data_IF_835814340464
#
_entry.id   IF_835814340464
#
_cell.length_a   1.000
_cell.length_b   1.000
_cell.length_c   1.000
_cell.angle_alpha   90.00
_cell.angle_beta   90.00
_cell.angle_gamma   90.00
#
_symmetry.space_group_name_H-M   'P 1'
#
loop_
_entity.id
_entity.type
_entity.pdbx_description
1 polymer ?
#
# COMPACT_ATOMS: atom_id res chain seq x y z
N UNK A 1 -17.26 22.80 -71.05
CA UNK A 1 -18.14 23.34 -70.51
C UNK A 1 -18.63 22.43 -69.55
N UNK A 2 -18.34 22.38 -68.04
CA UNK A 2 -18.20 21.76 -66.74
C UNK A 2 -20.31 21.37 -66.83
N UNK A 3 -20.09 19.85 -66.33
CA UNK A 3 -21.56 20.13 -65.63
C UNK A 3 -21.12 18.74 -64.59
N UNK A 4 -20.92 19.03 -63.37
CA UNK A 4 -21.57 18.11 -61.88
C UNK A 4 -23.06 18.14 -61.59
N UNK A 5 -23.49 17.02 -61.49
CA UNK A 5 -24.35 17.14 -60.07
C UNK A 5 -24.88 15.25 -60.49
N UNK A 6 -25.58 14.90 -58.98
CA UNK A 6 -25.54 15.51 -58.09
C UNK A 6 -25.42 13.89 -56.83
N UNK A 7 -25.20 13.60 -55.58
CA UNK A 7 -25.14 13.05 -54.87
C UNK A 7 -26.62 12.97 -53.82
N UNK A 8 -27.38 11.71 -53.50
CA UNK A 8 -28.49 12.59 -52.30
C UNK A 8 -28.37 12.60 -51.38
N UNK A 9 -28.79 13.70 -50.49
CA UNK A 9 -28.64 14.21 -49.34
C UNK A 9 -29.94 13.49 -48.71
N UNK A 10 -29.46 12.77 -47.66
CA UNK A 10 -30.45 12.16 -46.60
C UNK A 10 -31.22 13.27 -45.32
N UNK A 11 -32.06 13.73 -45.31
CA UNK A 11 -33.25 13.94 -44.57
C UNK A 11 -32.90 13.40 -42.86
N UNK A 12 -33.16 14.18 -41.93
CA UNK A 12 -33.37 13.28 -40.54
C UNK A 12 -34.29 13.35 -40.11
N UNK A 13 -35.52 12.22 -39.82
CA UNK A 13 -36.90 12.41 -39.76
C UNK A 13 -36.74 13.04 -38.06
N UNK A 14 -37.61 14.08 -38.08
CA UNK A 14 -37.75 14.79 -36.37
C UNK A 14 -38.51 14.28 -35.91
N UNK A 15 -39.17 13.12 -36.61
CA UNK A 15 -40.18 12.31 -35.40
C UNK A 15 -39.74 11.54 -34.16
N UNK A 16 -38.04 11.01 -34.29
CA UNK A 16 -37.96 9.80 -33.36
C UNK A 16 -37.19 10.28 -32.28
N UNK A 17 -36.82 11.58 -32.10
CA UNK A 17 -36.29 12.26 -30.87
C UNK A 17 -37.45 12.12 -30.02
N UNK A 18 -38.52 12.40 -30.19
CA UNK A 18 -39.64 12.58 -29.02
C UNK A 18 -40.05 11.74 -27.95
N UNK A 19 -40.12 10.46 -28.94
CA UNK A 19 -40.39 8.94 -27.42
C UNK A 19 -38.84 8.66 -26.97
N UNK A 20 -37.47 8.62 -27.83
CA UNK A 20 -36.20 8.59 -26.78
C UNK A 20 -36.54 9.39 -26.04
N UNK A 21 -36.33 10.48 -25.77
CA UNK A 21 -36.12 11.81 -24.86
C UNK A 21 -37.66 11.22 -23.69
N UNK A 22 -39.14 10.88 -23.79
CA UNK A 22 -39.95 10.49 -23.04
C UNK A 22 -39.32 9.34 -22.42
N UNK A 23 -39.21 8.36 -22.99
CA UNK A 23 -38.15 7.44 -22.29
C UNK A 23 -37.44 7.36 -21.45
N UNK A 24 -36.38 8.31 -21.86
CA UNK A 24 -35.38 8.37 -20.81
C UNK A 24 -35.69 9.33 -19.57
N UNK A 25 -36.52 10.20 -19.33
CA UNK A 25 -37.31 10.69 -18.58
C UNK A 25 -37.75 9.86 -18.04
N UNK A 26 -39.07 8.53 -18.15
CA UNK A 26 -39.40 7.77 -17.34
C UNK A 26 -38.75 7.10 -16.61
N UNK A 27 -37.42 6.60 -17.26
CA UNK A 27 -36.45 5.59 -17.11
C UNK A 27 -35.45 6.51 -15.24
N UNK A 28 -35.59 7.45 -15.82
CA UNK A 28 -34.92 8.65 -14.53
C UNK A 28 -35.98 8.57 -13.47
N UNK A 29 -37.11 9.28 -13.79
CA UNK A 29 -38.51 9.34 -12.33
C UNK A 29 -38.19 7.84 -12.02
N UNK A 30 -38.61 6.96 -12.80
CA UNK A 30 -38.41 5.55 -12.26
C UNK A 30 -37.49 5.26 -11.15
N UNK A 31 -36.27 5.50 -11.39
CA UNK A 31 -34.91 4.86 -10.72
C UNK A 31 -34.96 6.19 -9.78
N UNK A 32 -35.25 7.19 -9.69
CA UNK A 32 -35.40 8.11 -8.49
C UNK A 32 -36.53 7.26 -7.72
N UNK A 33 -37.61 7.10 -7.87
CA UNK A 33 -38.20 6.55 -6.73
C UNK A 33 -38.54 5.90 -5.91
N UNK A 34 -37.60 4.18 -7.09
CA UNK A 34 -37.37 2.98 -6.19
C UNK A 34 -35.70 3.42 -5.61
N UNK A 35 -34.81 4.42 -5.61
CA UNK A 35 -33.84 4.56 -5.25
C UNK A 35 -34.40 5.55 -3.86
N UNK A 36 -35.14 6.52 -3.94
CA UNK A 36 -35.87 6.48 -2.70
C UNK A 36 -36.58 5.90 -1.26
N UNK A 37 -37.08 4.91 -1.88
CA UNK A 37 -37.52 3.73 -1.26
C UNK A 37 -36.68 3.04 -0.31
N UNK A 38 -35.21 2.25 -1.27
CA UNK A 38 -34.29 1.70 -0.74
C UNK A 38 -33.12 2.40 -0.10
N UNK A 39 -33.21 3.54 0.16
CA UNK A 39 -32.12 4.37 0.60
C UNK A 39 -32.84 5.42 2.18
N UNK A 40 -34.53 4.89 2.13
CA UNK A 40 -35.21 5.29 3.65
C UNK A 40 -35.19 4.18 4.27
N UNK A 41 -34.18 3.11 4.50
CA UNK A 41 -33.92 2.06 5.90
C UNK A 41 -32.19 2.49 5.94
N UNK A 42 -31.98 3.26 6.59
CA UNK A 42 -30.81 4.05 7.70
C UNK A 42 -31.60 3.18 9.05
N UNK A 43 -31.01 2.18 9.57
CA UNK A 43 -30.74 2.05 11.13
C UNK A 43 -30.29 2.80 11.65
N UNK A 44 -31.11 2.97 12.94
CA UNK A 44 -30.83 3.75 13.96
C UNK A 44 -30.02 2.93 14.70
N UNK A 45 -28.89 3.45 14.60
CA UNK A 45 -27.37 2.92 15.31
C UNK A 45 -27.78 3.69 16.57
N UNK A 46 -28.07 3.16 17.80
CA UNK A 46 -28.19 3.57 19.02
C UNK A 46 -26.74 4.02 19.84
N UNK A 47 -26.10 5.06 19.79
CA UNK A 47 -25.07 5.46 20.23
C UNK A 47 -25.69 5.66 21.74
N UNK A 48 -24.65 4.29 22.90
CA UNK A 48 -24.88 4.02 24.16
C UNK A 48 -23.47 4.87 24.55
N UNK A 49 -23.48 5.82 25.39
CA UNK A 49 -22.35 6.73 25.75
C UNK A 49 -21.98 5.87 27.05
N UNK A 50 -20.86 5.11 26.92
CA UNK A 50 -20.30 4.45 28.65
C UNK A 50 -19.13 5.08 28.46
N UNK A 51 -19.79 6.16 29.20
CA UNK A 51 -18.82 7.53 30.02
C UNK A 51 -18.36 5.76 31.74
N UNK A 52 -16.97 5.73 30.88
CA UNK A 52 -16.42 4.80 32.09
C UNK A 52 -15.01 5.19 32.65
N UNK A 53 -14.42 6.48 33.05
CA UNK A 53 -13.25 6.97 33.43
C UNK A 53 -12.67 6.20 34.19
N UNK A 54 -11.91 5.05 33.87
CA UNK A 54 -10.96 4.37 35.17
C UNK A 54 -9.84 5.21 35.38
N UNK A 55 -10.01 4.79 36.79
CA UNK A 55 -9.05 5.68 37.79
C UNK A 55 -7.23 4.46 36.95
N UNK A 56 -6.64 5.54 37.22
CA UNK A 56 -5.06 4.92 36.62
C UNK A 56 -4.83 4.25 37.92
N UNK A 57 -4.79 2.74 37.92
CA UNK A 57 -4.15 2.11 38.79
C UNK A 57 -2.01 2.43 38.76
N UNK A 58 -1.95 2.38 40.10
CA UNK A 58 -0.41 2.81 40.11
C UNK A 58 0.40 1.87 39.75
N UNK A 59 1.56 2.59 40.12
CA UNK A 59 2.61 1.77 39.47
C UNK A 59 3.17 1.01 40.00
N UNK A 60 2.87 -0.03 39.19
CA UNK A 60 3.22 -1.76 39.57
C UNK A 60 4.46 -1.81 39.34
N UNK A 61 5.05 -1.95 40.37
CA UNK A 61 6.70 -2.77 40.60
C UNK A 61 6.64 -3.59 39.44
N UNK A 62 7.85 -3.48 38.57
CA UNK A 62 7.81 -4.15 37.00
C UNK A 62 8.68 -5.44 37.66
N UNK A 63 8.65 -7.00 38.20
CA UNK A 63 9.37 -7.90 38.23
C UNK A 63 9.86 -8.01 37.27
N UNK A 64 11.28 -8.32 37.06
CA UNK A 64 12.47 -8.65 35.97
C UNK A 64 11.38 -9.73 35.60
N UNK A 65 11.38 -9.47 34.77
CA UNK A 65 10.77 -10.53 33.66
C UNK A 65 12.02 -11.64 33.50
N UNK A 66 11.59 -13.14 34.00
CA UNK A 66 12.59 -14.10 33.74
C UNK A 66 12.62 -14.69 32.32
N UNK A 67 13.04 -13.72 31.66
CA UNK A 67 13.28 -14.51 29.99
C UNK A 67 13.92 -15.50 30.12
N UNK A 68 13.26 -16.77 29.88
CA UNK A 68 13.49 -17.78 29.75
C UNK A 68 13.84 -17.81 28.23
N UNK A 69 15.77 -18.71 27.70
CA UNK A 69 16.46 -18.73 26.78
C UNK A 69 15.06 -19.70 26.11
N UNK A 70 14.98 -19.96 24.89
CA UNK A 70 14.42 -21.14 23.89
C UNK A 70 15.65 -21.30 23.18
N UNK A 71 15.62 -22.25 22.54
CA UNK A 71 16.69 -22.90 21.71
C UNK A 71 15.87 -23.43 20.55
N UNK A 72 16.14 -22.71 19.49
CA UNK A 72 15.56 -23.29 18.61
C UNK A 72 16.27 -23.89 17.02
N UNK A 73 16.21 -25.17 16.51
CA UNK A 73 17.21 -25.62 15.80
C UNK A 73 16.82 -24.35 14.13
N UNK A 74 17.65 -24.22 13.63
CA UNK A 74 18.16 -23.92 12.39
C UNK A 74 17.46 -24.57 10.99
N UNK A 75 16.84 -23.84 10.78
CA UNK A 75 15.95 -23.64 9.14
C UNK A 75 16.83 -24.09 7.90
N UNK A 76 16.39 -25.08 6.73
CA UNK A 76 17.25 -25.05 5.70
C UNK A 76 17.54 -23.66 4.79
N UNK A 77 18.49 -23.19 4.47
CA UNK A 77 18.55 -21.54 3.36
C UNK A 77 17.24 -21.68 2.98
N UNK A 78 16.71 -22.57 2.23
CA UNK A 78 15.50 -22.44 1.42
C UNK A 78 14.45 -21.84 1.61
N UNK A 79 14.76 -21.35 3.26
CA UNK A 79 13.50 -20.79 3.70
C UNK A 79 14.07 -18.85 3.96
N UNK A 80 15.09 -18.85 3.36
CA UNK A 80 15.64 -17.07 3.02
C UNK A 80 14.40 -16.49 2.54
N UNK A 81 13.75 -16.73 1.81
CA UNK A 81 12.87 -16.16 0.99
C UNK A 81 10.84 -16.69 1.00
N UNK A 82 11.10 -17.25 2.65
CA UNK A 82 9.88 -18.19 2.14
C UNK A 82 8.95 -17.02 3.17
N UNK A 83 7.79 -17.12 2.55
CA UNK A 83 6.63 -15.84 3.11
C UNK A 83 5.16 -16.60 3.10
N UNK A 84 5.08 -17.49 4.18
CA UNK A 84 3.96 -18.26 4.82
C UNK A 84 2.66 -17.91 4.19
N UNK A 85 2.74 -16.68 4.86
CA UNK A 85 1.14 -15.46 4.46
C UNK A 85 1.07 -15.31 3.27
N UNK A 86 2.14 -15.19 2.21
CA UNK A 86 1.41 -14.29 0.90
C UNK A 86 1.75 -15.55 -0.12
N UNK A 87 2.07 -16.87 0.04
CA UNK A 87 2.54 -18.03 -0.56
C UNK A 87 1.10 -18.17 -2.16
N UNK A 88 1.72 -18.03 -2.91
CA UNK A 88 0.74 -18.08 -4.23
C UNK A 88 0.00 -19.76 -4.52
N UNK A 89 0.47 -20.71 -3.21
CA UNK A 89 -0.04 -21.98 -3.57
C UNK A 89 -1.45 -22.24 -2.78
N UNK A 90 -1.23 -21.48 -1.61
CA UNK A 90 -1.97 -21.16 -0.46
C UNK A 90 -3.45 -20.05 -1.02
N UNK A 91 -2.95 -18.61 -1.24
CA UNK A 91 -4.39 -17.52 -1.70
C UNK A 91 -4.58 -18.31 -2.68
N UNK A 92 -4.69 -19.49 -4.08
CA UNK A 92 -4.91 -19.81 -4.95
C UNK A 92 -6.03 -20.38 -4.69
N UNK A 93 -6.49 -21.27 -3.18
CA UNK A 93 -7.09 -22.17 -2.82
C UNK A 93 -8.55 -21.70 -2.91
N UNK A 94 -8.49 -20.21 -2.23
CA UNK A 94 -9.57 -19.38 -2.02
C UNK A 94 -10.66 -18.72 -3.20
N UNK A 95 -11.59 -18.97 -3.07
CA UNK A 95 -12.33 -18.30 -3.75
C UNK A 95 -12.67 -16.89 -4.35
N UNK A 96 -13.27 -16.32 -5.31
CA UNK A 96 -13.33 -14.39 -5.59
C UNK A 96 -14.18 -14.08 -4.86
N UNK A 97 -14.92 -14.90 -4.06
CA UNK A 97 -15.93 -13.57 -3.49
C UNK A 97 -15.38 -13.03 -2.20
N UNK A 98 -15.55 -12.26 -2.14
CA UNK A 98 -15.06 -10.27 -1.65
C UNK A 98 -13.69 -10.46 -1.84
N UNK A 99 -12.75 -10.68 -3.08
CA UNK A 99 -11.26 -10.82 -2.82
C UNK A 99 -10.60 -11.26 -1.98
N UNK A 100 -11.47 -12.44 -1.58
CA UNK A 100 -10.74 -13.67 -0.71
C UNK A 100 -9.14 -14.17 -0.89
N UNK A 101 -9.39 -14.56 -1.85
CA UNK A 101 -7.63 -14.92 -2.80
C UNK A 101 -6.82 -13.68 -2.60
N UNK A 102 -7.30 -12.55 -2.82
CA UNK A 102 -5.80 -11.39 -1.75
C UNK A 102 -5.44 -10.95 -0.82
N UNK A 103 -6.35 -11.82 0.55
CA UNK A 103 -6.50 -11.88 1.77
C UNK A 103 -4.40 -12.67 1.49
N UNK A 104 -4.24 -12.44 3.30
CA UNK A 104 -3.71 -12.79 3.82
C UNK A 104 -3.49 -14.33 4.35
N UNK A 105 -3.50 -15.55 3.63
CA UNK A 105 -3.54 -16.87 4.15
C UNK A 105 -2.15 -17.57 4.91
N UNK A 106 -1.93 -17.64 6.03
CA UNK A 106 -1.16 -17.95 6.65
C UNK A 106 -1.08 -19.49 6.60
N UNK A 107 -0.46 -20.60 7.29
CA UNK A 107 0.04 -21.98 7.97
C UNK A 107 -0.93 -21.85 9.06
N UNK A 108 -1.74 -22.96 9.67
CA UNK A 108 -2.41 -23.21 10.64
C UNK A 108 -0.78 -23.74 11.76
N UNK A 109 -1.20 -23.92 12.82
CA UNK A 109 -0.34 -23.82 13.85
C UNK A 109 0.60 -25.12 13.69
N UNK A 110 -0.06 -26.46 13.40
CA UNK A 110 0.93 -27.44 12.69
C UNK A 110 1.59 -27.50 11.71
N UNK A 111 1.66 -26.90 11.12
CA UNK A 111 2.53 -26.29 9.91
C UNK A 111 3.56 -25.46 10.01
N UNK A 112 3.61 -24.79 10.71
CA UNK A 112 4.79 -23.61 11.41
C UNK A 112 5.71 -24.34 11.68
N UNK A 113 6.52 -24.05 11.22
CA UNK A 113 8.45 -24.54 11.54
C UNK A 113 8.68 -23.44 12.77
N UNK A 114 9.42 -23.87 14.04
CA UNK A 114 9.70 -23.82 14.80
C UNK A 114 11.20 -23.41 14.84
N UNK A 115 11.76 -22.77 13.73
CA UNK A 115 13.64 -23.09 13.28
C UNK A 115 13.35 -21.42 13.24
N UNK A 116 15.17 -20.81 13.53
CA UNK A 116 16.12 -19.59 12.99
C UNK A 116 16.51 -19.91 11.74
N UNK A 117 15.78 -18.84 10.54
CA UNK A 117 16.34 -19.01 9.57
C UNK A 117 17.89 -18.30 9.41
N UNK A 118 19.10 -19.29 8.77
CA UNK A 118 19.93 -18.18 8.90
C UNK A 118 20.34 -17.31 7.66
N UNK A 119 21.08 -16.43 7.91
CA UNK A 119 21.55 -15.44 7.33
C UNK A 119 21.79 -16.05 5.67
N UNK A 120 22.13 -15.31 4.88
CA UNK A 120 22.60 -15.67 3.18
C UNK A 120 24.06 -15.92 3.47
N UNK A 121 24.68 -16.43 2.74
CA UNK A 121 26.23 -16.59 2.46
C UNK A 121 27.07 -15.00 2.30
N UNK A 122 27.80 -14.70 3.06
CA UNK A 122 28.50 -13.37 3.18
C UNK A 122 27.33 -12.24 3.37
N UNK A 123 26.08 -12.39 4.05
CA UNK A 123 25.59 -11.23 4.98
C UNK A 123 26.25 -10.09 5.48
N UNK A 124 25.84 -9.28 5.13
CA UNK A 124 26.79 -7.74 6.44
C UNK A 124 25.87 -7.04 6.97
N UNK A 125 26.18 -6.96 7.81
CA UNK A 125 25.09 -5.62 8.85
C UNK A 125 24.85 -4.13 8.25
N UNK A 126 23.16 -4.91 7.59
CA UNK A 126 22.51 -3.26 7.25
C UNK A 126 23.22 -2.44 7.68
N UNK A 127 23.09 -1.42 6.41
CA UNK A 127 23.67 0.17 6.69
C UNK A 127 22.24 0.92 7.41
N UNK A 128 23.26 1.61 8.33
CA UNK A 128 22.59 2.33 8.97
C UNK A 128 21.74 3.54 8.81
N UNK A 129 20.59 3.96 9.44
CA UNK A 129 19.87 5.15 8.27
C UNK A 129 20.51 6.49 8.76
N UNK A 130 20.40 7.05 8.05
CA UNK A 130 19.42 7.42 7.14
C UNK A 130 20.44 6.64 5.53
N UNK A 131 21.56 6.52 5.28
CA UNK A 131 22.22 5.75 4.76
C UNK A 131 21.64 5.02 3.85
N UNK A 132 21.16 3.72 4.76
CA UNK A 132 19.88 2.86 4.08
C UNK A 132 18.60 2.84 3.48
N UNK A 133 18.63 4.34 3.10
CA UNK A 133 17.60 4.41 2.03
C UNK A 133 17.94 5.09 0.61
N UNK A 134 19.72 4.97 0.48
CA UNK A 134 19.67 4.89 -1.11
C UNK A 134 20.57 4.03 -1.28
N UNK A 135 20.80 2.83 -0.55
CA UNK A 135 21.72 1.79 -0.47
C UNK A 135 22.00 0.75 0.08
N UNK A 136 21.78 -0.76 -0.51
CA UNK A 136 22.03 -1.79 0.34
C UNK A 136 22.96 -2.66 0.04
N UNK A 137 23.16 -3.68 0.78
CA UNK A 137 24.34 -4.72 0.66
C UNK A 137 24.05 -5.81 -0.44
N UNK A 138 24.46 -5.70 -1.50
CA UNK A 138 24.09 -6.87 -2.28
C UNK A 138 23.81 -8.27 -1.96
N UNK A 139 24.46 -8.58 -1.15
CA UNK A 139 24.76 -10.05 -0.28
C UNK A 139 23.64 -10.17 0.51
N UNK A 140 23.47 -9.01 0.80
CA UNK A 140 21.68 -9.60 1.78
C UNK A 140 20.29 -9.30 1.23
N UNK A 141 20.53 -9.28 -0.31
CA UNK A 141 19.54 -9.72 -1.20
C UNK A 141 20.45 -10.21 -2.35
N UNK A 142 20.65 -11.16 -2.60
CA UNK A 142 21.62 -11.94 -3.67
C UNK A 142 21.30 -11.97 -5.31
N UNK A 143 19.77 -11.08 -5.26
CA UNK A 143 18.86 -11.50 -6.65
C UNK A 143 19.43 -10.84 -7.90
N UNK A 144 20.08 -11.01 -8.69
CA UNK A 144 20.33 -10.53 -10.09
C UNK A 144 19.20 -10.10 -11.15
N UNK A 145 18.34 -10.62 -10.55
CA UNK A 145 16.76 -10.64 -11.48
C UNK A 145 16.25 -9.43 -11.01
N UNK A 146 16.49 -9.06 -10.26
CA UNK A 146 15.52 -7.99 -9.52
C UNK A 146 16.18 -6.48 -10.61
N UNK A 147 17.09 -6.74 -10.38
CA UNK A 147 18.32 -5.36 -11.38
C UNK A 147 17.39 -5.10 -12.82
N UNK A 148 17.66 -6.70 -13.61
CA UNK A 148 17.43 -6.96 -14.92
C UNK A 148 15.39 -6.87 -14.91
N UNK A 149 14.32 -7.04 -14.31
CA UNK A 149 12.96 -6.90 -14.38
C UNK A 149 12.48 -5.54 -14.06
N UNK A 150 13.41 -5.17 -13.35
CA UNK A 150 13.20 -3.57 -13.11
C UNK A 150 13.51 -2.32 -13.49
N UNK A 151 14.91 -2.80 -14.69
CA UNK A 151 15.79 -2.23 -15.10
C UNK A 151 15.36 -0.77 -15.90
N UNK A 152 13.81 -0.88 -16.63
CA UNK A 152 13.07 0.35 -17.47
C UNK A 152 12.40 0.92 -16.03
N UNK A 153 12.23 0.91 -14.67
CA UNK A 153 12.21 2.04 -13.70
C UNK A 153 13.62 2.51 -13.27
N UNK A 154 14.26 1.94 -13.32
CA UNK A 154 15.65 2.50 -13.15
C UNK A 154 15.17 2.92 -11.11
N UNK A 155 15.10 1.93 -10.40
CA UNK A 155 14.47 1.33 -9.36
C UNK A 155 15.76 0.82 -8.85
N UNK A 156 16.67 0.30 -9.38
CA UNK A 156 17.49 -0.29 -8.42
C UNK A 156 18.41 -0.24 -9.32
N UNK A 157 20.00 0.12 -9.16
CA UNK A 157 21.59 -0.07 -9.71
C UNK A 157 22.48 -0.85 -9.25
N UNK A 158 22.37 -2.24 -9.67
CA UNK A 158 23.79 -2.64 -8.79
C UNK A 158 25.21 -2.21 -9.09
N UNK A 159 25.82 -1.74 -8.27
CA UNK A 159 27.20 -0.98 -8.04
C UNK A 159 27.84 -1.98 -6.98
N UNK A 160 28.66 -2.72 -7.57
CA UNK A 160 29.69 -3.50 -7.01
C UNK A 160 29.39 -4.10 -5.96
N UNK A 161 29.65 -4.02 -4.86
CA UNK A 161 28.93 -5.05 -3.35
C UNK A 161 27.75 -4.08 -2.98
N UNK A 162 27.12 -3.10 -3.77
CA UNK A 162 26.11 -2.66 -3.31
C UNK A 162 24.72 -2.43 -3.91
N UNK A 163 23.63 -2.73 -3.93
CA UNK A 163 22.50 -1.84 -4.29
C UNK A 163 22.30 -0.58 -3.98
N UNK A 164 22.06 0.61 -5.32
CA UNK A 164 22.05 1.51 -5.22
C UNK A 164 20.33 2.41 -5.55
N UNK A 165 19.70 2.76 -4.70
CA UNK A 165 18.32 3.48 -4.99
C UNK A 165 18.16 4.89 -5.90
N UNK A 166 18.48 4.39 -6.90
CA UNK A 166 18.28 6.55 -7.44
C UNK A 166 17.41 7.14 -7.01
N UNK A 167 15.87 6.53 -6.99
CA UNK A 167 14.73 7.05 -6.64
C UNK A 167 14.08 7.12 -8.36
N UNK A 168 14.60 6.65 -9.01
CA UNK A 168 14.17 6.68 -10.65
C UNK A 168 12.63 5.51 -10.36
N UNK A 169 11.61 5.82 -11.21
CA UNK A 169 10.63 5.13 -11.18
C UNK A 169 9.85 5.17 -10.34
N UNK A 170 9.72 5.66 -9.87
CA UNK A 170 8.33 6.12 -9.20
C UNK A 170 7.36 7.06 -10.52
N UNK A 171 6.07 7.14 -9.94
CA UNK A 171 4.55 7.32 -10.57
C UNK A 171 4.54 8.92 -10.64
N UNK A 172 6.08 9.15 -9.69
CA UNK A 172 5.97 10.82 -9.59
C UNK A 172 7.38 11.18 -11.10
N UNK A 173 6.53 11.91 -11.62
CA UNK A 173 7.41 12.64 -12.70
C UNK A 173 8.34 13.34 -12.54
N UNK A 174 8.23 14.40 -11.66
CA UNK A 174 9.13 14.90 -10.55
C UNK A 174 10.11 14.26 -9.57
N UNK A 175 9.82 12.90 -9.50
CA UNK A 175 10.11 12.40 -8.29
C UNK A 175 9.27 12.69 -7.04
N UNK A 176 9.69 11.74 -6.16
CA UNK A 176 8.54 11.64 -4.80
C UNK A 176 9.47 12.75 -4.12
N UNK A 177 9.60 13.81 -3.80
CA UNK A 177 10.69 14.71 -3.23
C UNK A 177 9.41 15.65 -3.13
N UNK A 178 9.59 15.97 -4.81
CA UNK A 178 8.50 16.97 -4.80
C UNK A 178 6.82 17.23 -4.57
N UNK A 179 6.69 15.56 -4.91
CA UNK A 179 4.94 15.13 -4.36
C UNK A 179 5.17 15.45 -2.97
N UNK A 180 5.96 15.10 -1.90
CA UNK A 180 6.11 15.31 -0.58
C UNK A 180 6.05 17.06 -0.36
N UNK A 181 6.80 18.01 -0.92
CA UNK A 181 6.98 18.85 -0.74
C UNK A 181 5.62 19.40 -1.10
N UNK A 182 4.71 19.00 -1.93
CA UNK A 182 3.64 19.53 -2.28
C UNK A 182 2.58 18.89 -1.19
N UNK A 183 2.62 17.96 -0.59
CA UNK A 183 1.90 17.76 0.64
C UNK A 183 2.12 18.69 1.47
N UNK A 184 3.50 19.13 2.08
CA UNK A 184 3.82 19.41 3.22
C UNK A 184 3.06 21.26 2.84
N UNK A 185 2.97 21.73 1.76
CA UNK A 185 3.04 22.97 1.57
C UNK A 185 1.19 22.99 1.53
N UNK A 186 0.50 22.00 1.19
CA UNK A 186 -1.23 21.71 1.20
C UNK A 186 -1.28 21.61 2.86
N UNK A 187 -0.15 20.89 3.43
CA UNK A 187 -0.68 20.45 5.00
C UNK A 187 0.06 20.71 5.69
N UNK A 188 0.07 21.95 6.19
CA UNK A 188 1.32 22.41 6.73
C UNK A 188 1.73 21.78 8.47
N UNK A 189 0.50 20.87 8.89
CA UNK A 189 0.67 20.17 9.98
C UNK A 189 1.61 18.74 9.45
N UNK A 190 2.19 18.75 8.85
CA UNK A 190 3.14 17.42 7.93
C UNK A 190 4.60 17.95 8.71
N UNK A 191 4.30 19.28 8.96
CA UNK A 191 5.76 19.86 9.10
C UNK A 191 6.52 20.03 10.48
N UNK A 192 5.27 19.73 11.70
CA UNK A 192 5.17 20.23 12.94
C UNK A 192 5.55 18.50 13.43
N UNK A 193 5.03 17.77 13.06
CA UNK A 193 5.46 16.36 13.62
C UNK A 193 3.68 16.34 14.63
N UNK A 194 2.21 17.03 14.40
CA UNK A 194 1.25 16.75 14.50
C UNK A 194 0.52 15.60 13.75
N UNK A 195 0.89 15.28 12.38
CA UNK A 195 0.68 14.21 11.77
C UNK A 195 1.41 12.76 12.16
N UNK A 196 0.83 12.01 13.12
CA UNK A 196 1.07 10.54 13.33
C UNK A 196 0.98 9.67 12.96
N UNK A 197 0.43 9.92 12.18
CA UNK A 197 -0.50 8.84 11.26
C UNK A 197 -0.89 8.95 9.93
N UNK A 198 -0.55 7.90 9.03
CA UNK A 198 -0.67 8.29 7.54
C UNK A 198 -0.58 6.36 7.06
N UNK A 199 -1.67 6.47 6.06
CA UNK A 199 -1.83 5.21 5.14
C UNK A 199 -1.57 5.94 3.76
N UNK A 200 -0.38 5.00 3.30
CA UNK A 200 0.07 4.98 1.83
C UNK A 200 -0.37 4.09 1.03
N UNK A 201 -1.44 4.03 0.34
CA UNK A 201 -2.01 3.26 -0.69
C UNK A 201 -0.97 2.81 -1.67
N UNK A 202 -0.88 1.77 -2.40
CA UNK A 202 -0.38 1.79 -3.55
C UNK A 202 1.41 2.28 -3.63
N UNK A 203 1.94 1.85 -2.68
CA UNK A 203 3.09 2.13 -2.24
C UNK A 203 4.22 1.03 -2.62
N UNK A 204 4.61 1.09 -4.16
CA UNK A 204 5.38 -0.27 -4.48
C UNK A 204 6.92 -0.47 -4.14
N UNK A 205 7.51 0.53 -3.77
CA UNK A 205 8.84 0.61 -2.89
C UNK A 205 8.82 1.41 -1.98
N UNK A 206 7.97 2.05 -0.97
CA UNK A 206 8.34 2.16 0.01
C UNK A 206 9.14 3.89 0.37
N UNK A 207 8.88 3.97 -0.97
CA UNK A 207 9.55 5.85 -1.43
C UNK A 207 9.18 6.93 -0.59
N UNK A 208 7.86 6.99 -0.93
CA UNK A 208 6.90 8.18 -0.69
C UNK A 208 6.50 8.00 1.12
N UNK A 209 6.73 6.57 1.86
CA UNK A 209 6.93 6.90 3.59
C UNK A 209 8.07 7.19 3.83
N UNK A 210 9.25 6.61 3.15
CA UNK A 210 10.54 6.68 3.46
C UNK A 210 10.69 8.54 4.10
N UNK A 211 10.23 9.17 2.39
CA UNK A 211 10.69 10.78 2.56
C UNK A 211 9.49 11.16 3.39
N UNK A 212 8.23 10.91 3.94
CA UNK A 212 7.46 11.57 4.77
C UNK A 212 8.01 11.44 6.51
N UNK A 213 8.36 10.09 6.46
CA UNK A 213 9.19 9.72 7.95
C UNK A 213 10.74 10.95 8.33
N UNK A 214 11.01 11.43 6.85
CA UNK A 214 12.06 12.32 7.48
C UNK A 214 11.55 13.69 7.29
N UNK A 215 10.43 13.88 6.40
CA UNK A 215 10.05 15.09 6.67
C UNK A 215 9.14 15.97 7.74
N UNK A 216 9.00 14.82 8.75
CA UNK A 216 8.02 15.27 9.69
C UNK A 216 8.00 14.47 11.12
N UNK A 217 7.68 13.02 10.45
CA UNK A 217 7.48 11.89 11.57
C UNK A 217 8.71 11.89 13.03
N UNK A 218 9.62 11.89 12.64
CA UNK A 218 11.07 11.41 13.28
C UNK A 218 11.66 12.99 13.62
N UNK A 219 10.86 14.47 13.56
CA UNK A 219 11.96 15.24 14.03
C UNK A 219 12.22 15.52 16.01
N UNK A 220 11.54 14.49 16.16
CA UNK A 220 12.10 13.76 17.75
C UNK A 220 13.06 12.80 17.47
N UNK A 221 14.32 12.86 17.50
CA UNK A 221 15.46 12.18 18.00
C UNK A 221 16.92 12.49 17.87
N UNK A 222 16.79 13.45 17.54
CA UNK A 222 18.70 14.34 17.79
C UNK A 222 18.60 15.54 18.27
N UNK A 223 17.71 16.05 18.85
CA UNK A 223 18.32 16.61 20.56
C UNK A 223 17.76 15.85 21.99
N UNK A 224 19.22 15.50 21.79
CA UNK A 224 20.29 15.03 23.21
C UNK A 224 20.79 13.53 23.08
N UNK A 225 22.20 13.87 23.25
CA UNK A 225 23.08 13.81 23.57
C UNK A 225 24.51 14.05 22.74
#
# INVERSE_FOLDING_TARGET
MKYKDGKPVSHPDKNSRVPMAMMFVVLCGLSFYLGGIFCSEKDKIETTDVAEVVSSPRESSVAPLQIKSAAFPECSSDYQDYTPCTDPRRWKRYGNHRLTFMERHCPPVFERKECLVPPPDGYKPPITWPKSRDQCWYRNVPYDWIDKQKSNQHWLRKEGEKFLFPGGGTMFPRGVGAYVDLMQDLIPEMKDGTIRSAIDTGCGVSYTINFILVSGITHERNSET
#
